data_IF_575470540712
#
_entry.id   IF_575470540712
#
_cell.length_a   1.000
_cell.length_b   1.000
_cell.length_c   1.000
_cell.angle_alpha   90.00
_cell.angle_beta   90.00
_cell.angle_gamma   90.00
#
_symmetry.space_group_name_H-M   'P 1'
#
loop_
_entity.id
_entity.type
_entity.pdbx_description
1 polymer ?
#
# COMPACT_ATOMS: atom_id res chain seq x y z
N UNK A 1 32.93 -27.58 -25.65
CA UNK A 1 32.74 -26.87 -24.23
C UNK A 1 31.89 -25.71 -23.63
N UNK A 2 30.91 -26.65 -22.92
CA UNK A 2 29.68 -25.54 -22.93
C UNK A 2 29.88 -24.45 -21.83
N UNK A 3 28.27 -23.83 -22.26
CA UNK A 3 28.12 -22.35 -22.06
C UNK A 3 28.38 -21.95 -20.78
N UNK A 4 29.13 -20.66 -20.81
CA UNK A 4 29.44 -19.28 -19.68
C UNK A 4 28.02 -18.58 -19.36
N UNK A 5 28.03 -18.33 -18.01
CA UNK A 5 26.92 -17.24 -17.56
C UNK A 5 25.44 -17.75 -17.50
N UNK A 6 24.47 -18.49 -16.88
CA UNK A 6 23.45 -18.16 -16.37
C UNK A 6 23.68 -17.07 -15.54
N UNK A 7 23.22 -16.16 -15.59
CA UNK A 7 23.13 -15.12 -14.59
C UNK A 7 21.87 -15.31 -13.63
N UNK A 8 21.67 -16.31 -13.05
CA UNK A 8 20.57 -15.76 -12.34
C UNK A 8 20.17 -15.23 -11.42
N UNK A 9 19.14 -14.27 -12.21
CA UNK A 9 18.69 -13.14 -11.29
C UNK A 9 17.32 -13.49 -10.71
N UNK A 10 17.67 -14.56 -9.42
CA UNK A 10 16.15 -14.24 -8.64
C UNK A 10 16.67 -13.24 -7.32
N UNK A 11 16.06 -12.53 -7.67
CA UNK A 11 15.30 -11.54 -6.79
C UNK A 11 14.26 -11.66 -7.06
N UNK A 12 13.71 -11.87 -6.10
CA UNK A 12 12.05 -11.74 -5.75
C UNK A 12 11.85 -10.59 -6.02
N UNK A 13 10.99 -9.96 -7.11
CA UNK A 13 10.25 -8.36 -6.98
C UNK A 13 9.81 -7.99 -5.85
N UNK A 14 10.16 -8.05 -4.68
CA UNK A 14 9.23 -7.29 -3.73
C UNK A 14 8.91 -5.85 -4.50
N UNK A 15 7.49 -5.96 -4.08
CA UNK A 15 7.05 -4.40 -4.10
C UNK A 15 7.84 -3.54 -3.90
N UNK A 16 7.74 -2.31 -4.48
CA UNK A 16 8.48 -1.13 -4.43
C UNK A 16 7.28 0.45 -4.37
N UNK A 17 7.37 0.77 -3.98
CA UNK A 17 6.11 2.14 -3.23
C UNK A 17 7.11 3.61 -3.34
N UNK A 18 6.07 4.27 -4.15
CA UNK A 18 6.27 5.77 -3.73
C UNK A 18 5.49 6.26 -2.97
N UNK A 19 5.28 7.55 -1.96
CA UNK A 19 4.33 8.00 -1.62
C UNK A 19 4.06 9.45 -2.16
N UNK A 20 3.11 10.19 -2.45
CA UNK A 20 2.71 11.49 -2.72
C UNK A 20 1.14 11.83 -1.79
N UNK A 21 1.58 12.58 -0.91
CA UNK A 21 0.79 13.53 0.41
C UNK A 21 1.36 12.65 1.30
N UNK A 22 -0.04 12.36 2.13
CA UNK A 22 0.52 12.43 3.77
C UNK A 22 0.41 10.79 3.82
N UNK A 23 0.70 10.06 3.35
CA UNK A 23 1.53 8.75 3.44
C UNK A 23 2.82 8.42 3.67
N UNK A 24 3.79 7.36 3.71
CA UNK A 24 4.46 7.04 4.11
C UNK A 24 4.53 5.84 3.73
N UNK A 25 6.39 6.21 3.22
CA UNK A 25 7.21 4.79 2.35
C UNK A 25 8.08 4.24 3.29
N UNK A 26 8.45 3.42 3.76
CA UNK A 26 9.51 2.88 4.40
C UNK A 26 10.09 1.74 3.90
N UNK A 27 11.01 1.62 3.18
CA UNK A 27 11.34 0.36 2.33
C UNK A 27 11.04 -0.55 1.37
N UNK A 28 9.78 -1.58 1.56
CA UNK A 28 8.87 -2.08 1.09
C UNK A 28 7.80 -1.84 1.48
N UNK A 29 7.41 -1.31 2.38
CA UNK A 29 6.26 -0.97 3.52
C UNK A 29 5.98 0.91 3.26
N UNK A 30 3.92 0.62 2.57
CA UNK A 30 3.77 2.39 2.77
C UNK A 30 3.08 2.02 3.79
N UNK A 31 2.44 3.68 4.65
CA UNK A 31 1.98 3.69 5.80
C UNK A 31 0.37 4.33 5.58
N UNK A 32 -0.69 4.59 6.45
CA UNK A 32 -1.32 5.32 6.22
C UNK A 32 -0.53 6.71 6.93
N UNK A 33 -1.33 7.93 7.27
CA UNK A 33 -0.68 9.00 7.67
C UNK A 33 -0.59 8.51 9.27
N UNK A 34 0.61 9.52 10.00
CA UNK A 34 0.67 9.17 11.34
C UNK A 34 0.95 7.78 11.85
N UNK A 35 1.05 6.60 10.82
CA UNK A 35 0.84 5.55 11.52
C UNK A 35 1.81 4.81 12.30
N UNK A 36 1.98 4.22 13.28
CA UNK A 36 1.08 3.43 13.86
C UNK A 36 -0.16 4.17 14.83
N UNK A 37 0.13 5.43 15.41
CA UNK A 37 -1.15 6.21 15.67
C UNK A 37 -2.00 6.34 14.47
N UNK A 38 -2.97 7.45 15.16
CA UNK A 38 -4.47 7.62 14.29
C UNK A 38 -3.92 8.57 13.54
N UNK A 39 -4.51 8.46 12.13
CA UNK A 39 -4.83 9.18 10.82
C UNK A 39 -5.59 10.16 11.20
N UNK A 40 -5.30 11.37 10.63
CA UNK A 40 -6.10 12.66 10.97
C UNK A 40 -7.32 12.80 9.31
N UNK A 41 -7.88 13.36 9.43
CA UNK A 41 -9.24 13.95 8.95
C UNK A 41 -8.81 14.51 7.64
N UNK A 42 -9.90 14.51 6.56
CA UNK A 42 -9.68 15.08 5.21
C UNK A 42 -7.84 14.65 5.00
N UNK A 43 -7.68 13.83 5.33
CA UNK A 43 -5.78 13.20 4.39
C UNK A 43 -6.01 12.70 3.38
N UNK A 44 -5.42 12.60 2.53
CA UNK A 44 -4.94 11.77 1.40
C UNK A 44 -3.58 11.93 0.56
N UNK A 45 -3.69 10.77 0.07
CA UNK A 45 -2.39 9.88 -0.72
C UNK A 45 -2.76 9.34 -1.53
N UNK A 46 -1.09 9.56 -2.17
CA UNK A 46 -1.27 8.64 -3.76
C UNK A 46 -0.06 7.63 -3.28
N UNK A 47 -0.24 5.98 -4.14
CA UNK A 47 0.87 5.14 -3.65
C UNK A 47 0.95 5.04 -4.87
N UNK A 48 2.28 5.46 -5.32
CA UNK A 48 2.94 4.85 -6.97
C UNK A 48 3.70 3.34 -6.86
N UNK A 49 3.66 2.25 -7.33
CA UNK A 49 3.94 1.24 -7.87
C UNK A 49 5.54 1.39 -8.42
N UNK A 50 6.43 1.15 -8.00
CA UNK A 50 7.31 1.03 -9.13
C UNK A 50 8.18 -0.62 -9.33
N UNK A 51 7.73 -1.44 -8.65
CA UNK A 51 7.87 -3.13 -8.86
C UNK A 51 6.65 -3.97 -8.69
N UNK A 52 6.25 -5.16 -9.52
CA UNK A 52 5.59 -5.48 -9.35
C UNK A 52 5.52 -6.88 -8.21
N UNK A 53 4.66 -6.81 -7.04
CA UNK A 53 4.25 -7.48 -6.25
C UNK A 53 3.23 -8.34 -5.65
N UNK A 54 2.96 -8.62 -4.34
CA UNK A 54 1.89 -9.02 -3.91
C UNK A 54 1.34 -8.27 -2.22
N UNK A 55 0.58 -7.50 -2.36
CA UNK A 55 0.73 -7.02 -1.08
C UNK A 55 0.41 -7.75 0.22
N UNK A 56 1.26 -7.49 1.41
CA UNK A 56 0.71 -7.76 3.09
C UNK A 56 0.49 -7.24 3.72
N UNK A 57 -0.60 -7.00 4.12
CA UNK A 57 -1.25 -6.19 5.13
C UNK A 57 -1.23 -6.49 6.73
N UNK A 58 0.15 -6.02 7.35
CA UNK A 58 0.56 -5.68 8.77
C UNK A 58 -0.50 -5.81 9.71
N UNK A 59 -1.14 -4.75 9.39
CA UNK A 59 -2.01 -3.72 9.96
C UNK A 59 -3.42 -3.43 9.31
N UNK A 60 -4.67 -3.24 9.43
CA UNK A 60 -5.84 -2.71 9.23
C UNK A 60 -6.81 -2.29 9.64
N UNK A 61 -7.17 -1.08 9.75
CA UNK A 61 -8.22 -0.35 11.44
C UNK A 61 -8.59 0.96 10.43
N UNK A 62 -9.44 0.91 9.69
CA UNK A 62 -10.13 2.44 9.38
C UNK A 62 -11.23 2.43 9.44
N UNK A 63 -12.19 3.29 9.05
CA UNK A 63 -13.50 3.77 9.62
C UNK A 63 -14.32 2.71 8.29
N UNK A 64 -15.34 1.77 9.01
CA UNK A 64 -15.85 1.17 7.70
C UNK A 64 -16.82 1.42 7.13
N UNK A 65 -16.22 2.12 5.51
CA UNK A 65 -17.26 2.24 4.42
C UNK A 65 -17.09 3.93 4.78
N UNK A 66 -16.71 4.74 5.01
CA UNK A 66 -15.92 5.93 4.93
C UNK A 66 -14.51 6.57 4.18
N UNK A 67 -13.40 5.91 5.43
CA UNK A 67 -12.00 5.80 4.96
C UNK A 67 -11.70 4.35 3.98
N UNK A 68 -11.27 4.70 3.04
CA UNK A 68 -10.77 4.09 1.68
C UNK A 68 -9.43 3.85 0.63
N UNK A 69 -9.04 3.02 0.90
CA UNK A 69 -7.92 2.35 0.44
C UNK A 69 -8.36 1.84 -0.86
N UNK A 70 -7.89 2.24 -1.84
CA UNK A 70 -8.60 2.16 -3.10
C UNK A 70 -7.26 1.62 -3.80
N UNK A 71 -7.10 0.07 -4.29
CA UNK A 71 -6.28 -0.75 -5.07
C UNK A 71 -6.78 -1.01 -6.54
N UNK A 72 -6.22 -0.56 -7.37
CA UNK A 72 -6.85 -0.85 -8.78
C UNK A 72 -8.44 -0.83 -9.22
N UNK A 73 -8.91 0.11 -8.39
CA UNK A 73 -10.45 0.75 -8.44
C UNK A 73 -11.45 -0.29 -7.31
N UNK A 74 -10.84 -1.11 -6.71
CA UNK A 74 -11.34 -1.87 -5.23
C UNK A 74 -11.22 -1.46 -4.01
N UNK A 75 -12.46 -0.96 -3.29
CA UNK A 75 -12.11 -0.06 -1.98
C UNK A 75 -12.09 -1.10 -1.16
N UNK A 76 -11.23 -0.68 0.11
CA UNK A 76 -10.49 -1.55 1.27
C UNK A 76 -11.25 -0.39 2.64
N UNK A 77 -11.70 -0.92 3.80
CA UNK A 77 -12.61 -0.05 4.77
C UNK A 77 -12.43 -0.97 5.68
N UNK A 78 -12.55 -0.41 7.30
CA UNK A 78 -12.78 -1.22 8.21
C UNK A 78 -11.84 -1.96 8.29
N UNK A 79 -11.50 -3.28 9.02
CA UNK A 79 -10.53 -4.44 9.25
C UNK A 79 -10.16 -5.02 7.98
N UNK A 80 -10.77 -5.28 6.79
CA UNK A 80 -10.01 -6.12 6.03
C UNK A 80 -9.62 -5.30 4.59
N UNK A 81 -7.77 -5.61 5.13
CA UNK A 81 -7.43 -4.76 3.75
C UNK A 81 -7.08 -5.77 2.39
N UNK A 82 -5.93 -5.05 1.69
CA UNK A 82 -6.01 -6.33 0.43
C UNK A 82 -4.90 -6.79 0.55
N UNK A 83 -4.49 -7.30 1.26
CA UNK A 83 -4.11 -8.69 2.16
C UNK A 83 -4.02 -9.55 0.83
N UNK A 84 -3.00 -9.93 -0.16
CA UNK A 84 -2.33 -11.11 -1.12
C UNK A 84 -3.40 -10.47 -2.51
N UNK A 85 -3.37 -9.48 -2.28
CA UNK A 85 -3.68 -8.14 -3.88
C UNK A 85 -2.59 -8.16 -4.89
N UNK A 86 -2.58 -8.75 -5.73
CA UNK A 86 -1.27 -8.70 -6.55
C UNK A 86 -1.14 -6.61 -7.59
N UNK A 87 -0.04 -6.11 -7.43
CA UNK A 87 0.25 -4.96 -8.09
C UNK A 87 0.85 -4.90 -9.19
N UNK A 88 1.25 -3.94 -9.92
CA UNK A 88 2.17 -3.93 -11.07
C UNK A 88 2.29 -2.26 -11.25
N UNK A 89 3.16 -2.19 -11.99
CA UNK A 89 3.71 -0.89 -12.39
C UNK A 89 2.07 0.19 -13.29
N UNK A 90 1.59 -0.13 -13.55
CA UNK A 90 0.53 -0.39 -13.43
C UNK A 90 -0.98 0.56 -12.98
N UNK A 91 -0.95 -0.33 -11.67
CA UNK A 91 -1.86 -0.39 -10.46
C UNK A 91 -1.70 1.31 -9.77
N UNK A 92 -3.20 1.64 -9.47
CA UNK A 92 -3.30 2.90 -9.23
C UNK A 92 -3.51 2.77 -7.62
N UNK A 93 -3.13 3.49 -6.75
CA UNK A 93 -3.29 3.04 -4.91
C UNK A 93 -3.75 4.55 -4.38
N UNK A 94 -4.72 4.53 -3.65
CA UNK A 94 -4.77 6.10 -3.18
C UNK A 94 -5.54 5.48 -1.99
N UNK A 95 -5.47 6.61 -1.05
CA UNK A 95 -6.00 6.37 0.02
C UNK A 95 -6.37 7.93 0.36
N UNK A 96 -7.93 8.24 0.76
CA UNK A 96 -8.52 8.85 1.72
C UNK A 96 -9.24 9.09 2.87
N UNK A 97 -9.54 9.64 4.20
CA UNK A 97 -9.55 9.79 4.98
C UNK A 97 -11.36 10.79 4.88
N UNK A 98 -12.14 10.43 5.73
CA UNK A 98 -13.31 11.68 5.48
C UNK A 98 -12.94 12.70 6.66
N UNK A 99 -14.15 13.32 7.21
CA UNK A 99 -14.23 14.80 7.57
C UNK A 99 -14.20 14.13 9.18
N UNK A 100 -14.43 12.80 9.73
CA UNK A 100 -15.18 12.25 10.87
C UNK A 100 -14.07 11.25 11.14
N UNK A 101 -13.81 11.09 12.48
CA UNK A 101 -13.73 9.79 13.27
C UNK A 101 -11.82 9.17 12.62
N UNK A 102 -11.18 8.47 13.08
CA UNK A 102 -10.19 7.54 12.76
C UNK A 102 -9.63 6.38 13.56
N UNK A 103 -8.80 5.75 13.01
CA UNK A 103 -8.67 4.78 13.82
C UNK A 103 -6.84 4.86 13.22
N UNK A 104 -6.36 3.41 13.87
CA UNK A 104 -4.72 3.26 13.81
C UNK A 104 -4.49 3.42 12.07
N UNK A 105 -5.28 3.19 11.18
CA UNK A 105 -4.72 3.13 9.69
C UNK A 105 -4.34 1.70 9.34
N UNK A 106 -3.29 1.97 8.91
CA UNK A 106 -2.44 0.69 8.01
C UNK A 106 -1.08 0.39 7.28
N UNK A 107 -0.75 -0.57 7.42
CA UNK A 107 0.48 -1.14 7.18
C UNK A 107 0.38 -2.00 6.16
#
# INVERSE_FOLDING_TARGET
TDACCACRATVSADAKFQSTGDCSVSGHCFRSPNYPSYYGLDQTCTITVFAAGVLMVTSFSTESGYDELIVDGVSYSGSSGPSGVSVSTSTSITWASDSSASFSGFE
#
